data_IF_519757727551
#
_entry.id   IF_519757727551
#
_cell.length_a   1.000
_cell.length_b   1.000
_cell.length_c   1.000
_cell.angle_alpha   90.00
_cell.angle_beta   90.00
_cell.angle_gamma   90.00
#
_symmetry.space_group_name_H-M   'P 1'
#
loop_
_entity.id
_entity.type
_entity.pdbx_description
1 polymer ?
#
# COMPACT_ATOMS: atom_id res chain seq x y z
N UNK A 1 19.20 -4.95 7.53
CA UNK A 1 19.46 -3.99 6.22
C UNK A 1 18.73 -3.58 5.36
N UNK A 2 18.20 -2.24 5.33
CA UNK A 2 17.17 -1.55 4.04
C UNK A 2 18.02 0.00 4.49
N UNK A 3 18.56 -0.29 3.33
CA UNK A 3 19.34 0.59 2.65
C UNK A 3 18.80 2.18 2.81
N UNK A 4 18.74 2.96 3.21
CA UNK A 4 18.29 4.20 2.71
C UNK A 4 18.72 5.06 1.82
N UNK A 5 18.10 5.54 0.69
CA UNK A 5 18.26 5.42 -0.52
C UNK A 5 17.93 7.47 -0.97
N UNK A 6 17.25 8.22 0.26
CA UNK A 6 16.75 9.29 0.46
C UNK A 6 17.57 10.36 0.97
N UNK A 7 18.71 11.23 0.35
CA UNK A 7 19.17 12.50 1.01
C UNK A 7 18.19 13.37 2.13
N UNK A 8 16.84 12.70 1.99
CA UNK A 8 15.95 14.43 2.87
C UNK A 8 15.45 13.54 3.92
N UNK A 9 15.03 14.15 5.19
CA UNK A 9 14.34 14.28 6.29
C UNK A 9 13.12 13.50 6.31
N UNK A 10 13.03 12.56 6.44
CA UNK A 10 11.60 12.11 6.45
C UNK A 10 10.74 12.32 7.85
N UNK A 11 9.39 12.80 7.65
CA UNK A 11 8.56 13.12 8.88
C UNK A 11 7.38 11.88 8.93
N UNK A 12 7.48 11.45 10.02
CA UNK A 12 6.67 10.08 10.08
C UNK A 12 4.81 10.39 10.91
N UNK A 13 4.44 10.61 9.81
CA UNK A 13 3.11 11.31 9.65
C UNK A 13 1.78 10.57 9.83
N UNK A 14 2.59 8.88 9.29
CA UNK A 14 1.44 8.09 9.58
C UNK A 14 2.32 6.79 9.82
N UNK A 15 1.92 5.60 10.96
CA UNK A 15 2.31 5.02 11.48
C UNK A 15 2.36 3.56 10.83
N UNK A 16 2.38 2.61 11.01
CA UNK A 16 2.30 1.24 10.38
C UNK A 16 1.79 1.34 8.63
N UNK A 17 2.62 0.71 8.08
CA UNK A 17 2.63 0.66 6.26
C UNK A 17 0.56 0.51 6.27
N UNK A 18 0.62 1.28 5.33
CA UNK A 18 -1.38 1.16 5.04
C UNK A 18 -1.40 0.01 4.44
N UNK A 19 -2.15 -0.84 4.46
CA UNK A 19 -3.22 -2.09 4.34
C UNK A 19 -2.84 -2.28 2.42
N UNK A 20 -2.36 -3.79 2.85
CA UNK A 20 -2.43 -4.01 1.03
C UNK A 20 -3.72 -5.07 1.14
N UNK A 21 -4.31 -4.76 0.05
CA UNK A 21 -6.58 -5.63 0.05
C UNK A 21 -6.30 -6.37 -0.99
N UNK A 22 -6.58 -7.32 -1.12
CA UNK A 22 -7.43 -8.01 -2.00
C UNK A 22 -8.38 -8.05 -2.31
N UNK A 23 -9.13 -7.38 -4.01
CA UNK A 23 -10.85 -7.37 -3.94
C UNK A 23 -11.05 -8.45 -4.54
N UNK A 24 -12.06 -9.34 -3.97
CA UNK A 24 -12.32 -10.89 -4.26
C UNK A 24 -13.21 -10.31 -5.49
N UNK A 25 -14.47 -9.64 -5.41
CA UNK A 25 -15.66 -9.22 -6.34
C UNK A 25 -15.57 -8.51 -7.37
N UNK A 26 -14.27 -7.81 -7.20
CA UNK A 26 -13.73 -7.22 -8.33
C UNK A 26 -12.73 -7.92 -9.39
N UNK A 27 -11.74 -8.71 -8.73
CA UNK A 27 -10.92 -9.71 -9.71
C UNK A 27 -11.83 -11.06 -10.09
N UNK A 28 -13.06 -11.07 -9.40
CA UNK A 28 -13.89 -11.93 -10.02
C UNK A 28 -14.45 -11.39 -11.39
N UNK A 29 -15.54 -10.38 -11.09
CA UNK A 29 -15.79 -9.24 -12.75
C UNK A 29 -15.04 -9.07 -13.45
N UNK A 30 -13.57 -8.62 -13.26
CA UNK A 30 -12.61 -8.13 -14.46
C UNK A 30 -11.99 -10.03 -14.78
N UNK A 31 -12.01 -10.84 -13.87
CA UNK A 31 -11.29 -11.86 -14.95
C UNK A 31 -9.51 -11.83 -14.02
N UNK A 32 -8.79 -10.97 -13.60
CA UNK A 32 -7.73 -11.11 -12.56
C UNK A 32 -7.67 -10.40 -11.47
N UNK A 33 -6.40 -11.53 -10.64
CA UNK A 33 -6.31 -10.87 -9.50
C UNK A 33 -5.93 -9.31 -9.37
N UNK A 34 -6.72 -8.74 -8.50
CA UNK A 34 -6.54 -7.14 -8.15
C UNK A 34 -6.47 -6.97 -6.54
N UNK A 35 -5.47 -6.70 -6.50
CA UNK A 35 -5.23 -5.35 -4.81
C UNK A 35 -5.02 -4.19 -5.54
N UNK A 36 -5.39 -3.62 -4.00
CA UNK A 36 -5.18 -2.25 -3.85
C UNK A 36 -4.59 -1.67 -2.27
N UNK A 37 -4.00 -0.83 -2.47
CA UNK A 37 -2.86 0.04 -1.85
C UNK A 37 -4.23 0.75 -1.25
N UNK A 38 -4.28 0.98 -0.25
CA UNK A 38 -5.07 1.17 0.70
C UNK A 38 -4.75 3.11 1.51
N UNK A 39 -3.71 3.96 0.74
CA UNK A 39 -3.04 5.03 0.77
C UNK A 39 -4.64 6.21 1.43
N UNK A 40 -5.55 5.68 1.08
CA UNK A 40 -6.94 6.79 1.86
C UNK A 40 -7.31 6.20 3.36
N UNK A 41 -6.86 5.53 3.67
CA UNK A 41 -6.88 5.31 5.61
C UNK A 41 -5.67 5.53 6.31
N UNK A 42 -5.66 6.60 6.81
CA UNK A 42 -4.52 7.44 7.48
C UNK A 42 -5.09 7.17 9.09
#
# INVERSE_FOLDING_TARGET
>A
MARAFLAWSLLAIIGAPTPLEYLPRLSDYLGREIYIKRDDVT
#
